data_IF_467806154274
#
_entry.id   IF_467806154274
#
_cell.length_a   1.000
_cell.length_b   1.000
_cell.length_c   1.000
_cell.angle_alpha   90.00
_cell.angle_beta   90.00
_cell.angle_gamma   90.00
#
_symmetry.space_group_name_H-M   'P 1'
#
loop_
_entity.id
_entity.type
_entity.pdbx_description
1 polymer ?
#
# COMPACT_ATOMS: atom_id res chain seq x y z
N UNK A 1 -5.89 -16.44 10.63
CA UNK A 1 -5.15 -15.96 9.59
C UNK A 1 -4.87 -14.41 9.11
N UNK A 2 -3.90 -13.82 9.82
CA UNK A 2 -3.12 -12.84 9.70
C UNK A 2 -2.05 -12.50 8.35
N UNK A 3 -2.10 -13.39 7.78
CA UNK A 3 -0.84 -13.32 6.87
C UNK A 3 -1.52 -13.35 5.27
N UNK A 4 -2.20 -13.28 4.87
CA UNK A 4 -2.61 -13.02 3.14
C UNK A 4 -2.09 -11.99 3.20
N UNK A 5 -1.43 -11.83 1.98
CA UNK A 5 -1.05 -10.38 0.76
C UNK A 5 -1.68 -9.39 0.71
N UNK A 6 -2.96 -9.90 0.53
CA UNK A 6 -4.20 -9.08 -0.13
C UNK A 6 -4.50 -8.43 0.89
N UNK A 7 -4.84 -8.31 2.38
CA UNK A 7 -4.76 -7.96 3.78
C UNK A 7 -3.90 -7.01 3.61
N UNK A 8 -2.39 -7.55 4.26
CA UNK A 8 -1.28 -6.63 4.14
C UNK A 8 -1.55 -5.30 2.77
N UNK A 9 -1.68 -5.47 1.99
CA UNK A 9 -1.70 -4.74 0.85
C UNK A 9 -2.65 -3.60 1.39
N UNK A 10 -4.05 -4.15 1.41
CA UNK A 10 -5.09 -3.64 2.06
C UNK A 10 -5.00 -2.61 3.06
N UNK A 11 -4.83 -2.83 3.93
CA UNK A 11 -4.04 -2.40 5.33
C UNK A 11 -3.04 -0.94 4.92
N UNK A 12 -1.91 -1.88 4.42
CA UNK A 12 -1.00 -0.50 3.76
C UNK A 12 -1.57 0.22 3.14
N UNK A 13 -2.32 0.07 2.25
CA UNK A 13 -3.48 1.27 1.23
C UNK A 13 -4.29 2.40 2.39
N UNK A 14 -4.89 1.57 3.13
CA UNK A 14 -5.41 2.79 4.10
C UNK A 14 -4.63 3.49 4.69
N UNK A 15 -3.30 3.05 5.57
CA UNK A 15 -2.36 3.72 6.44
C UNK A 15 -1.49 4.95 5.33
N UNK A 16 -1.15 4.39 3.90
CA UNK A 16 -0.60 4.95 2.96
C UNK A 16 -1.91 6.57 2.98
N UNK A 17 -3.17 6.15 2.57
CA UNK A 17 -3.77 7.26 2.38
C UNK A 17 -4.09 8.13 3.55
N UNK A 18 -4.31 7.94 4.60
CA UNK A 18 -3.86 8.68 6.51
C UNK A 18 -2.83 9.58 6.28
N UNK A 19 -1.47 8.68 5.86
CA UNK A 19 -0.48 9.69 5.66
C UNK A 19 -0.43 10.80 4.75
N UNK A 20 -1.10 10.21 3.32
CA UNK A 20 -1.11 11.41 2.72
C UNK A 20 -1.34 12.82 2.89
N UNK A 21 -2.67 12.71 3.49
CA UNK A 21 -3.38 13.52 4.16
C UNK A 21 -2.18 14.02 5.25
N UNK A 22 -1.89 13.80 6.17
CA UNK A 22 -1.11 14.07 7.06
C UNK A 22 0.36 15.08 6.53
N UNK A 23 0.75 14.69 5.60
CA UNK A 23 1.97 14.90 4.86
C UNK A 23 1.30 15.86 4.27
N UNK A 24 0.13 16.33 3.43
CA UNK A 24 -0.27 17.16 2.64
C UNK A 24 -0.36 18.51 4.16
N UNK A 25 -0.90 18.37 5.13
CA UNK A 25 -1.08 19.15 6.11
C UNK A 25 -0.13 19.51 6.85
N UNK A 26 1.26 18.46 6.79
CA UNK A 26 2.54 19.04 7.83
C UNK A 26 3.63 18.51 6.77
N UNK A 27 4.13 19.72 5.68
CA UNK A 27 4.62 19.64 4.26
C UNK A 27 6.43 19.57 4.75
N UNK A 28 6.53 20.03 6.23
CA UNK A 28 7.83 20.54 6.62
C UNK A 28 8.24 18.75 7.70
N UNK A 29 7.24 17.56 7.70
CA UNK A 29 7.36 16.71 8.30
C UNK A 29 8.29 15.61 7.44
N UNK A 30 9.33 15.73 7.65
CA UNK A 30 10.15 14.71 6.59
C UNK A 30 10.26 13.67 7.17
N UNK A 31 10.35 13.09 8.55
CA UNK A 31 9.87 11.75 8.85
C UNK A 31 8.67 11.14 8.96
N UNK A 32 7.98 11.92 8.68
CA UNK A 32 6.75 10.95 8.49
C UNK A 32 6.71 10.69 6.70
N UNK A 33 7.36 11.28 6.26
CA UNK A 33 7.73 11.18 4.65
C UNK A 33 8.19 10.18 4.18
N UNK A 34 9.43 10.12 5.47
CA UNK A 34 10.09 8.81 4.62
C UNK A 34 9.22 7.46 5.13
N UNK A 35 8.71 7.60 6.14
CA UNK A 35 7.58 6.39 7.00
C UNK A 35 6.75 6.34 5.71
N UNK A 36 5.94 7.25 4.77
CA UNK A 36 4.94 7.38 3.66
C UNK A 36 6.12 6.19 2.76
N UNK A 37 6.71 6.97 1.75
CA UNK A 37 7.56 6.45 1.35
C UNK A 37 8.23 4.75 1.19
N UNK A 38 8.30 4.39 2.52
CA UNK A 38 8.48 2.97 2.82
C UNK A 38 7.46 2.17 2.75
N UNK A 39 6.17 2.68 3.01
CA UNK A 39 4.84 1.90 3.01
C UNK A 39 4.42 1.73 1.59
N UNK A 40 4.70 2.49 0.98
CA UNK A 40 4.74 2.54 -0.80
C UNK A 40 5.65 1.51 -1.29
N UNK A 41 6.91 1.87 -1.05
CA UNK A 41 7.80 0.34 -1.54
C UNK A 41 7.09 -0.59 -0.92
N UNK A 42 6.99 -0.79 -0.03
CA UNK A 42 6.52 -1.98 0.92
C UNK A 42 5.59 -2.94 0.00
N UNK A 43 4.27 -1.76 -0.31
CA UNK A 43 2.97 -2.21 -1.16
C UNK A 43 3.30 -2.77 -2.65
N UNK A 44 4.42 -1.79 -2.95
CA UNK A 44 4.61 -2.46 -4.78
C UNK A 44 5.12 -3.26 -4.64
N UNK A 45 6.27 -3.81 -3.79
CA UNK A 45 6.69 -5.27 -3.73
C UNK A 45 5.92 -6.65 -3.24
N UNK A 46 4.46 -6.17 -2.60
CA UNK A 46 3.89 -6.87 -2.47
C UNK A 46 2.60 -7.01 -3.27
N UNK A 47 2.48 -6.04 -4.00
CA UNK A 47 1.52 -6.22 -4.92
C UNK A 47 2.70 -7.21 -6.55
N UNK A 48 4.05 -6.77 -6.38
CA UNK A 48 4.58 -7.46 -7.85
C UNK A 48 4.95 -8.81 -7.54
N UNK A 49 4.98 -9.56 -6.06
CA UNK A 49 4.97 -10.86 -5.48
C UNK A 49 3.49 -11.32 -5.65
N UNK A 50 1.99 -10.56 -5.18
CA UNK A 50 1.05 -11.19 -5.89
C UNK A 50 0.86 -11.82 -7.06
N UNK A 51 1.16 -10.30 -8.08
CA UNK A 51 1.25 -10.79 -9.45
C UNK A 51 2.26 -11.44 -10.22
N UNK A 52 2.90 -12.61 -9.36
CA UNK A 52 3.85 -13.54 -9.82
C UNK A 52 3.00 -15.03 -9.44
N UNK A 53 2.68 -14.59 -8.28
CA UNK A 53 2.12 -15.70 -7.46
C UNK A 53 0.99 -16.14 -8.01
N UNK A 54 -0.11 -15.45 -7.68
CA UNK A 54 -1.39 -15.33 -8.62
C UNK A 54 -2.01 -14.30 -9.45
N UNK A 55 -2.32 -13.76 -10.57
CA UNK A 55 -2.59 -13.26 -11.68
C UNK A 55 -4.39 -12.55 -10.91
N UNK A 56 -4.58 -13.77 -10.70
CA UNK A 56 -6.35 -13.66 -10.51
C UNK A 56 -6.13 -12.51 -8.94
N UNK A 57 -5.40 -12.87 -7.95
CA UNK A 57 -5.73 -12.44 -6.85
C UNK A 57 -4.98 -10.77 -7.04
N UNK A 58 -4.21 -10.67 -8.01
CA UNK A 58 -3.69 -9.20 -8.13
C UNK A 58 -4.75 -8.65 -9.12
N UNK A 59 -5.40 -9.26 -9.86
CA UNK A 59 -6.33 -8.30 -10.60
C UNK A 59 -7.24 -7.97 -9.77
N UNK A 60 -8.15 -8.70 -8.97
CA UNK A 60 -8.85 -8.70 -8.41
C UNK A 60 -8.90 -7.53 -6.51
N UNK A 61 -7.69 -8.09 -6.37
CA UNK A 61 -7.45 -6.57 -5.20
C UNK A 61 -6.73 -5.36 -5.92
N UNK A 62 -6.30 -5.39 -7.06
CA UNK A 62 -6.44 -3.82 -7.84
C UNK A 62 -7.74 -3.19 -7.94
N UNK A 63 -8.88 -4.25 -8.20
CA UNK A 63 -9.92 -3.41 -8.48
C UNK A 63 -10.64 -3.45 -7.23
N UNK A 64 -10.54 -4.16 -6.28
CA UNK A 64 -11.20 -4.12 -4.97
C UNK A 64 -10.42 -2.36 -4.26
N UNK A 65 -9.32 -2.41 -4.20
CA UNK A 65 -8.57 -1.00 -3.82
C UNK A 65 -8.69 -0.03 -4.63
N UNK A 66 -9.05 -0.06 -5.57
CA UNK A 66 -8.80 0.39 -6.89
C UNK A 66 -8.00 1.45 -6.91
N UNK A 67 -6.99 0.82 -7.05
CA UNK A 67 -5.62 0.74 -7.52
C UNK A 67 -5.63 1.08 -9.04
N UNK A 68 -4.97 2.64 -9.68
CA UNK A 68 -5.01 2.37 -11.29
C UNK A 68 -3.87 2.52 -11.29
#
# INVERSE_FOLDING_TARGET
>A
DCGSTRVQIARLTVEIDALRLHCASHPKDEHSKRGFQAKLSARTRLLKYLRRESPQDYATTLTTLDLK
#
